data_IF_217725177859
#
_entry.id   IF_217725177859
#
_cell.length_a   1.000
_cell.length_b   1.000
_cell.length_c   1.000
_cell.angle_alpha   90.00
_cell.angle_beta   90.00
_cell.angle_gamma   90.00
#
_symmetry.space_group_name_H-M   'P 1'
#
loop_
_entity.id
_entity.type
_entity.pdbx_description
1 polymer ?
#
# COMPACT_ATOMS: atom_id res chain seq x y z
N UNK A 1 -20.07 4.79 -2.78
CA UNK A 1 -20.69 3.07 -3.14
C UNK A 1 -19.54 2.57 -3.85
N UNK A 2 -19.14 3.70 -5.10
CA UNK A 2 -18.42 2.68 -6.14
C UNK A 2 -17.11 2.34 -5.83
N UNK A 3 -16.11 3.30 -4.72
CA UNK A 3 -14.65 3.18 -4.08
C UNK A 3 -15.05 1.83 -3.09
N UNK A 4 -15.95 1.67 -2.44
CA UNK A 4 -16.29 0.38 -1.62
C UNK A 4 -15.93 -0.52 -2.21
N UNK A 5 -16.85 -0.42 -3.61
CA UNK A 5 -16.95 -1.79 -4.77
C UNK A 5 -15.42 -2.33 -5.04
N UNK A 6 -14.62 -1.27 -5.36
CA UNK A 6 -13.38 -0.95 -6.42
C UNK A 6 -12.49 -1.93 -5.19
N UNK A 7 -12.25 -1.50 -3.80
CA UNK A 7 -11.48 -1.80 -2.71
C UNK A 7 -11.86 -3.41 -2.03
N UNK A 8 -13.17 -3.55 -2.72
CA UNK A 8 -13.95 -5.12 -2.66
C UNK A 8 -13.14 -6.14 -3.46
N UNK A 9 -13.51 -5.74 -4.95
CA UNK A 9 -12.90 -6.46 -5.53
C UNK A 9 -11.08 -5.97 -5.66
N UNK A 10 -10.40 -5.32 -5.48
CA UNK A 10 -9.11 -5.80 -5.39
C UNK A 10 -8.87 -6.54 -4.77
N UNK A 11 -9.42 -6.69 -3.10
CA UNK A 11 -9.18 -7.49 -2.14
C UNK A 11 -9.42 -8.70 -2.30
N UNK A 12 -10.65 -9.18 -3.20
CA UNK A 12 -10.57 -10.50 -3.32
C UNK A 12 -9.71 -11.31 -4.37
N UNK A 13 -9.30 -10.42 -5.65
CA UNK A 13 -8.19 -10.63 -6.82
C UNK A 13 -7.15 -10.69 -5.45
N UNK A 14 -6.30 -9.67 -4.84
CA UNK A 14 -5.40 -10.19 -4.16
C UNK A 14 -5.19 -11.40 -2.93
N UNK A 15 -6.13 -11.49 -2.82
CA UNK A 15 -6.72 -12.98 -1.57
C UNK A 15 -6.76 -14.20 -2.49
N UNK A 16 -7.39 -14.25 -3.64
CA UNK A 16 -6.84 -15.26 -4.67
C UNK A 16 -5.33 -15.60 -5.06
N UNK A 17 -4.35 -14.20 -4.97
CA UNK A 17 -3.33 -14.26 -5.90
C UNK A 17 -2.26 -14.59 -4.13
N UNK A 18 -2.13 -14.13 -3.24
CA UNK A 18 -1.41 -14.13 -2.06
C UNK A 18 -2.15 -16.13 -1.46
N UNK A 19 -3.29 -16.77 -1.74
CA UNK A 19 -3.51 -17.70 -1.11
C UNK A 19 -3.89 -17.04 0.57
N UNK A 20 -4.19 -16.01 0.69
CA UNK A 20 -4.03 -15.16 2.01
C UNK A 20 -4.93 -14.59 1.70
N UNK A 21 -5.93 -14.03 3.66
CA UNK A 21 -6.40 -12.96 3.90
C UNK A 21 -5.88 -11.87 4.52
N UNK A 22 -4.96 -12.19 5.17
CA UNK A 22 -4.47 -11.12 5.99
C UNK A 22 -3.59 -10.46 5.15
N UNK A 23 -2.72 -10.67 4.19
CA UNK A 23 -1.92 -10.16 3.42
C UNK A 23 -2.38 -8.93 2.67
N UNK A 24 -3.74 -9.21 1.66
CA UNK A 24 -4.62 -8.00 1.21
C UNK A 24 -5.02 -7.03 2.07
N UNK A 25 -5.27 -7.55 3.08
CA UNK A 25 -6.04 -6.28 3.96
C UNK A 25 -4.56 -5.19 4.44
N UNK A 26 -3.29 -5.77 4.87
CA UNK A 26 -2.30 -5.12 4.84
C UNK A 26 -2.04 -4.03 4.02
N UNK A 27 -2.17 -4.72 2.65
CA UNK A 27 -1.47 -3.76 1.36
C UNK A 27 -3.27 -2.31 1.52
N UNK A 28 -3.90 -2.79 1.47
CA UNK A 28 -5.66 -2.08 1.61
C UNK A 28 -5.35 -1.00 2.79
N UNK A 29 -4.82 -1.37 3.73
CA UNK A 29 -4.21 -0.31 5.25
C UNK A 29 -3.24 0.83 4.39
N UNK A 30 -2.35 0.58 3.58
CA UNK A 30 -1.83 1.73 2.83
C UNK A 30 -2.36 2.42 1.75
N UNK A 31 -3.12 2.45 1.86
CA UNK A 31 -4.36 2.92 0.28
C UNK A 31 -5.07 4.48 1.25
N UNK A 32 -5.31 4.35 2.23
CA UNK A 32 -6.13 6.13 3.07
C UNK A 32 -4.61 6.60 3.14
N UNK A 33 -3.71 6.05 3.29
CA UNK A 33 -2.62 6.89 3.36
C UNK A 33 -1.93 7.76 1.94
N UNK A 34 -2.15 7.45 1.32
CA UNK A 34 -2.10 7.92 -0.38
C UNK A 34 -3.24 8.73 -0.34
N UNK A 35 -3.95 8.73 0.46
CA UNK A 35 -5.48 9.76 0.28
C UNK A 35 -4.85 10.90 1.15
N UNK A 36 -4.33 10.85 2.29
CA UNK A 36 -3.66 11.61 2.96
C UNK A 36 -2.45 12.63 2.50
N UNK A 37 -1.54 11.69 1.21
CA UNK A 37 -0.67 12.61 0.81
C UNK A 37 -1.28 13.55 -0.45
N UNK A 38 -2.27 13.23 -0.87
CA UNK A 38 -3.38 13.88 -1.78
C UNK A 38 -3.87 15.50 -1.28
N UNK A 39 -4.20 14.99 0.06
CA UNK A 39 -4.91 16.00 0.47
C UNK A 39 -3.66 17.17 1.57
N UNK A 40 -2.64 16.32 1.34
CA UNK A 40 -1.49 17.38 1.82
C UNK A 40 -0.63 18.26 1.17
N UNK A 41 -1.01 17.35 -0.26
CA UNK A 41 -0.19 18.22 -1.89
C UNK A 41 -1.45 19.73 -2.14
N UNK A 42 -3.10 19.14 -2.03
CA UNK A 42 -3.65 20.39 -1.91
C UNK A 42 -3.44 21.24 -1.00
N UNK A 43 -3.19 21.08 0.09
CA UNK A 43 -3.01 22.04 0.68
C UNK A 43 -1.77 23.13 1.01
N UNK A 44 -0.63 22.40 0.32
CA UNK A 44 0.66 22.70 -0.27
C UNK A 44 0.70 23.76 -1.28
N UNK A 45 -0.20 23.36 -2.20
CA UNK A 45 -0.33 23.98 -3.43
C UNK A 45 -1.50 25.17 -3.22
N UNK A 46 -1.91 24.99 -1.99
CA UNK A 46 -3.05 26.10 -1.84
C UNK A 46 -4.25 25.90 -2.87
N UNK A 47 -4.98 24.66 -3.32
CA UNK A 47 -6.04 24.44 -4.09
C UNK A 47 -7.17 23.52 -3.37
N UNK A 48 -8.64 24.05 -3.74
CA UNK A 48 -9.20 23.06 -3.06
C UNK A 48 -9.38 21.43 -3.82
N UNK A 49 -10.07 20.92 -2.45
CA UNK A 49 -10.09 19.51 -3.37
C UNK A 49 -11.50 19.19 -3.74
N UNK A 50 -11.53 18.99 -4.94
CA UNK A 50 -12.51 18.85 -5.74
C UNK A 50 -13.21 17.38 -6.50
N UNK A 51 -14.06 17.73 -6.88
CA UNK A 51 -14.49 16.00 -7.82
C UNK A 51 -13.26 15.63 -8.48
N UNK A 52 -12.19 16.32 -9.25
CA UNK A 52 -11.59 15.69 -10.15
C UNK A 52 -10.11 15.41 -9.05
N UNK A 53 -10.37 16.03 -8.22
CA UNK A 53 -9.50 15.82 -6.77
C UNK A 53 -9.48 13.63 -6.55
N UNK A 54 -10.92 13.51 -6.69
CA UNK A 54 -11.25 12.15 -6.36
C UNK A 54 -10.49 11.17 -7.40
N UNK A 55 -10.99 11.68 -8.43
CA UNK A 55 -9.97 10.92 -9.45
C UNK A 55 -8.45 10.71 -9.10
N UNK A 56 -8.15 11.80 -8.88
CA UNK A 56 -6.62 11.66 -8.70
C UNK A 56 -6.49 10.83 -7.79
N UNK A 57 -6.89 10.64 -6.80
CA UNK A 57 -6.83 9.84 -5.38
C UNK A 57 -7.15 8.42 -5.51
N UNK A 58 -8.28 8.25 -6.25
CA UNK A 58 -8.35 6.79 -7.28
C UNK A 58 -7.09 5.84 -8.18
N UNK A 59 -6.80 7.06 -8.67
CA UNK A 59 -5.39 6.30 -9.33
C UNK A 59 -4.26 6.44 -8.37
N UNK A 60 -4.24 7.24 -7.11
CA UNK A 60 -3.00 6.76 -6.25
C UNK A 60 -3.30 5.47 -5.52
N UNK A 61 -4.15 5.22 -5.18
CA UNK A 61 -4.91 3.95 -4.57
C UNK A 61 -4.60 2.98 -5.50
N UNK A 62 -4.48 2.84 -6.74
CA UNK A 62 -3.97 1.81 -7.91
C UNK A 62 -2.63 1.79 -7.80
N UNK A 63 -1.76 3.07 -7.91
CA UNK A 63 0.07 2.76 -7.63
C UNK A 63 0.05 2.28 -5.82
N UNK A 64 -0.31 2.79 -5.12
CA UNK A 64 -0.05 2.34 -3.70
C UNK A 64 -0.54 1.05 -3.61
N UNK A 65 -1.52 0.12 -3.99
CA UNK A 65 -1.50 -1.12 -3.89
C UNK A 65 -0.70 -1.99 -4.80
N UNK A 66 -0.21 -1.58 -6.18
CA UNK A 66 1.04 -1.89 -6.62
C UNK A 66 2.55 -2.11 -6.52
N UNK A 67 2.48 -0.93 -6.18
CA UNK A 67 3.69 -0.86 -5.13
C UNK A 67 3.72 -2.00 -3.77
N UNK A 68 2.91 -2.01 -3.41
CA UNK A 68 3.20 -2.69 -1.75
C UNK A 68 2.56 -4.17 -2.18
N UNK A 69 1.65 -4.73 -3.35
CA UNK A 69 1.56 -5.93 -3.96
C UNK A 69 3.12 -6.53 -4.26
N UNK A 70 3.85 -5.97 -4.82
CA UNK A 70 5.01 -6.52 -5.71
C UNK A 70 6.26 -6.96 -4.23
N UNK A 71 6.00 -5.43 -3.63
CA UNK A 71 6.72 -5.69 -2.02
C UNK A 71 6.52 -6.88 -1.22
N UNK A 72 5.51 -7.69 -1.16
CA UNK A 72 4.97 -8.61 -0.36
C UNK A 72 5.11 -9.75 -1.52
N UNK A 73 4.57 -9.93 -2.41
CA UNK A 73 5.17 -10.43 -3.59
C UNK A 73 6.53 -11.24 -3.38
N UNK A 74 7.73 -10.24 -3.16
CA UNK A 74 8.89 -10.39 -2.78
C UNK A 74 9.08 -10.79 -1.60
N UNK A 75 8.62 -10.05 -0.51
CA UNK A 75 9.09 -11.10 0.93
C UNK A 75 8.25 -12.28 0.73
N UNK A 76 7.68 -12.47 0.43
CA UNK A 76 6.89 -13.79 0.12
C UNK A 76 7.74 -14.80 -0.81
N UNK A 77 8.25 -14.84 -1.69
CA UNK A 77 8.92 -15.49 -2.57
C UNK A 77 10.24 -15.59 -1.89
N UNK A 78 11.17 -14.89 -0.82
CA UNK A 78 11.92 -14.68 0.16
C UNK A 78 11.72 -16.18 1.08
N UNK A 79 10.48 -15.97 1.93
CA UNK A 79 10.35 -16.65 2.53
C UNK A 79 10.31 -18.22 2.18
N UNK A 80 9.60 -18.58 1.06
CA UNK A 80 9.34 -19.42 0.29
C UNK A 80 10.49 -20.39 0.14
N UNK A 81 11.56 -19.68 -0.17
CA UNK A 81 12.93 -20.16 -0.79
C UNK A 81 13.69 -20.38 0.84
N UNK A 82 13.28 -20.11 1.95
CA UNK A 82 13.58 -20.85 3.81
C UNK A 82 14.00 -19.73 4.33
N UNK A 83 14.20 -18.20 3.58
CA UNK A 83 14.97 -17.30 4.25
C UNK A 83 14.37 -16.99 5.53
N UNK A 84 14.84 -16.59 6.46
CA UNK A 84 14.06 -15.61 7.78
C UNK A 84 13.61 -14.61 7.55
N UNK A 85 12.28 -14.00 8.09
CA UNK A 85 11.78 -13.52 7.85
C UNK A 85 12.18 -11.87 7.67
N UNK A 86 13.16 -11.29 9.06
CA UNK A 86 13.36 -10.02 8.73
C UNK A 86 14.75 -9.84 7.67
N UNK A 87 15.61 -10.96 7.48
CA UNK A 87 16.33 -11.05 6.00
C UNK A 87 15.43 -10.93 4.78
N UNK A 88 14.16 -11.48 4.67
CA UNK A 88 13.13 -11.78 3.41
C UNK A 88 12.49 -9.91 3.27
N UNK A 89 12.41 -9.37 4.19
CA UNK A 89 11.47 -8.03 4.46
C UNK A 89 12.92 -7.20 4.09
N UNK A 90 14.40 -7.13 4.76
CA UNK A 90 15.10 -6.06 4.74
C UNK A 90 15.85 -6.13 3.08
N UNK A 91 15.98 -7.55 2.62
CA UNK A 91 16.33 -7.97 1.31
C UNK A 91 15.22 -7.56 0.18
N UNK A 92 14.00 -8.01 0.17
CA UNK A 92 12.91 -7.35 -0.59
C UNK A 92 12.99 -5.78 -0.65
N UNK A 93 12.74 -5.31 0.48
CA UNK A 93 12.75 -3.37 0.84
C UNK A 93 14.47 -3.25 -0.08
N UNK A 94 15.28 -3.27 -0.39
CA UNK A 94 16.34 -2.71 -0.83
C UNK A 94 16.39 -3.22 -1.97
N UNK A 95 15.51 -3.91 -2.85
CA UNK A 95 15.78 -4.50 -4.00
C UNK A 95 14.25 -3.90 -4.57
N UNK A 96 13.12 -3.71 -4.07
CA UNK A 96 11.83 -2.86 -4.27
C UNK A 96 12.31 -1.17 -3.82
N UNK A 97 13.25 -0.92 -3.20
CA UNK A 97 13.54 0.43 -2.72
C UNK A 97 13.93 1.23 -4.04
N UNK A 98 14.96 1.19 -5.08
CA UNK A 98 14.82 1.71 -6.60
C UNK A 98 14.09 1.93 -7.45
N UNK A 99 13.03 0.70 -7.56
CA UNK A 99 11.58 0.74 -8.22
C UNK A 99 10.40 2.31 -7.66
N UNK A 100 10.51 1.65 -6.94
CA UNK A 100 9.95 2.53 -5.92
C UNK A 100 9.86 3.76 -6.07
N UNK A 101 11.04 4.11 -5.94
CA UNK A 101 11.25 5.69 -5.81
C UNK A 101 11.42 6.52 -7.32
N UNK A 102 11.58 5.48 -8.64
CA UNK A 102 11.76 5.75 -9.79
C UNK A 102 10.37 6.11 -10.45
N UNK A 103 9.16 5.02 -9.55
CA UNK A 103 7.91 5.29 -10.08
C UNK A 103 7.39 6.31 -10.04
N UNK A 104 7.16 7.15 -8.51
CA UNK A 104 7.55 8.18 -7.61
C UNK A 104 7.57 9.28 -8.30
N UNK A 105 9.14 9.26 -8.92
CA UNK A 105 9.46 10.80 -9.53
C UNK A 105 8.92 10.86 -10.65
N UNK A 106 8.59 9.59 -11.45
CA UNK A 106 8.33 10.06 -12.55
C UNK A 106 6.56 10.07 -13.01
N UNK A 107 6.35 9.72 -11.86
CA UNK A 107 4.82 10.02 -11.89
C UNK A 107 4.77 11.41 -11.96
N UNK A 108 5.57 12.29 -10.28
CA UNK A 108 5.51 13.21 -9.94
C UNK A 108 6.11 14.44 -11.23
N UNK A 109 7.50 13.99 -11.57
CA UNK A 109 7.69 14.92 -12.89
C UNK A 109 7.04 15.11 -13.75
N UNK A 110 6.30 13.54 -14.33
CA UNK A 110 5.57 13.66 -15.42
C UNK A 110 3.99 14.46 -15.44
N UNK A 111 3.62 14.65 -14.04
CA UNK A 111 2.53 15.64 -13.97
C UNK A 111 2.61 17.04 -13.64
N UNK A 112 4.36 17.04 -13.39
CA UNK A 112 5.04 19.01 -12.96
C UNK A 112 4.09 19.94 -14.08
N UNK A 113 4.61 19.83 -15.23
CA UNK A 113 3.76 20.35 -16.08
C UNK A 113 2.25 20.60 -16.16
N UNK A 114 1.81 19.76 -16.23
CA UNK A 114 0.06 19.88 -16.44
C UNK A 114 -0.50 20.83 -14.77
N UNK A 115 0.17 20.54 -13.65
CA UNK A 115 0.27 21.21 -12.61
C UNK A 115 0.57 22.83 -12.69
N UNK A 116 1.64 22.97 -13.50
CA UNK A 116 1.74 24.26 -14.55
C UNK A 116 0.86 25.16 -15.58
N UNK A 117 0.29 24.12 -15.63
CA UNK A 117 -0.55 24.38 -17.27
C UNK A 117 -1.72 25.51 -16.73
N UNK A 118 -1.76 26.73 -17.42
CA UNK A 118 -2.81 27.84 -16.97
C UNK A 118 -4.05 27.92 -18.21
N UNK A 119 -3.96 27.36 -19.20
CA UNK A 119 -5.18 27.40 -20.23
C UNK A 119 -6.25 26.72 -19.37
N UNK A 120 -7.51 27.84 -19.19
CA UNK A 120 -8.85 27.47 -18.67
C UNK A 120 -9.57 26.25 -19.05
N UNK A 121 -9.39 25.59 -20.48
CA UNK A 121 -9.43 24.62 -20.90
C UNK A 121 -9.04 22.91 -19.76
N UNK A 122 -7.47 23.38 -19.02
CA UNK A 122 -6.63 22.20 -18.33
C UNK A 122 -7.10 22.31 -17.08
N UNK A 123 -7.00 23.82 -16.72
CA UNK A 123 -7.51 24.15 -14.73
C UNK A 123 -8.20 22.95 -14.36
N UNK A 124 -9.09 22.52 -14.57
CA UNK A 124 -10.40 21.39 -13.87
C UNK A 124 -9.65 20.08 -13.87
N UNK A 125 -8.35 19.86 -14.41
CA UNK A 125 -7.11 18.67 -14.70
C UNK A 125 -6.28 18.88 -13.25
N UNK A 126 -5.79 19.83 -12.90
CA UNK A 126 -4.53 20.61 -11.66
C UNK A 126 -5.31 19.73 -10.50
N UNK A 127 -6.27 20.07 -9.89
CA UNK A 127 -6.74 19.31 -8.77
C UNK A 127 -6.18 17.78 -8.53
N UNK A 128 -6.38 16.94 -10.05
CA UNK A 128 -6.57 15.79 -10.05
C UNK A 128 -5.28 15.11 -10.53
N UNK A 129 -3.87 16.01 -10.88
CA UNK A 129 -2.72 16.22 -11.07
C UNK A 129 -1.56 16.51 -9.65
N UNK A 130 -2.52 17.32 -8.71
CA UNK A 130 -1.66 17.55 -7.59
C UNK A 130 -2.12 16.54 -6.54
N UNK A 131 -3.66 15.74 -6.52
CA UNK A 131 -3.80 14.95 -5.72
C UNK A 131 -2.87 13.42 -6.04
N UNK A 132 -2.47 13.38 -7.74
CA UNK A 132 -2.06 11.99 -7.94
C UNK A 132 -0.15 12.21 -7.37
N UNK A 133 0.01 13.19 -8.00
CA UNK A 133 1.50 13.45 -7.65
C UNK A 133 2.25 13.42 -6.15
N UNK A 134 1.59 14.40 -5.23
CA UNK A 134 1.39 14.10 -3.99
C UNK A 134 1.20 12.82 -3.20
N UNK A 135 0.03 12.63 -3.41
CA UNK A 135 -0.08 11.26 -3.39
C UNK A 135 0.49 9.98 -3.29
N UNK A 136 1.30 10.25 -4.72
CA UNK A 136 2.57 8.72 -4.99
C UNK A 136 3.56 9.56 -4.17
N UNK A 137 4.03 10.69 -3.64
CA UNK A 137 5.24 10.81 -3.40
C UNK A 137 5.18 10.59 -1.59
N UNK A 138 3.94 10.66 -0.87
CA UNK A 138 3.64 10.44 0.81
C UNK A 138 3.49 8.40 0.21
N UNK A 139 2.82 7.97 -0.24
CA UNK A 139 2.43 6.65 -0.60
C UNK A 139 3.97 6.28 -0.70
N UNK A 140 4.88 6.41 -1.48
CA UNK A 140 6.42 5.86 -1.28
C UNK A 140 6.99 5.88 -0.05
N UNK A 141 6.87 6.72 0.64
CA UNK A 141 7.66 6.47 2.35
C UNK A 141 6.48 5.51 3.00
N UNK A 142 5.19 5.76 2.71
CA UNK A 142 4.40 4.86 3.38
C UNK A 142 5.05 2.81 3.00
N UNK A 143 4.95 2.79 1.66
CA UNK A 143 5.16 1.73 0.90
C UNK A 143 6.76 0.89 1.81
N UNK A 144 7.66 1.70 1.79
CA UNK A 144 9.08 1.68 1.75
C UNK A 144 9.24 1.35 3.30
N UNK A 145 8.53 2.33 4.51
CA UNK A 145 8.40 1.88 5.84
C UNK A 145 7.39 1.17 6.15
N UNK A 146 6.42 1.89 6.20
CA UNK A 146 5.10 1.14 7.30
C UNK A 146 4.05 -0.58 6.74
N UNK A 147 4.58 -0.06 5.30
CA UNK A 147 4.57 -1.92 4.81
C UNK A 147 5.12 -2.90 5.69
N UNK A 148 6.69 -2.73 5.14
CA UNK A 148 7.53 -3.73 5.56
C UNK A 148 7.12 -4.09 7.29
N UNK A 149 7.00 -2.72 8.08
CA UNK A 149 6.58 -2.77 9.76
C UNK A 149 5.06 -3.44 9.91
N UNK A 150 4.50 -3.24 8.89
CA UNK A 150 3.06 -4.43 9.59
C UNK A 150 3.58 -5.31 9.00
N UNK A 151 3.84 -6.20 7.73
CA UNK A 151 4.05 -7.30 7.98
C UNK A 151 4.93 -7.89 8.87
N UNK A 152 5.93 -7.35 10.02
CA UNK A 152 6.36 -7.80 10.58
C UNK A 152 5.65 -8.21 11.61
N UNK A 153 5.21 -7.16 12.15
CA UNK A 153 3.91 -7.08 13.25
C UNK A 153 2.82 -7.81 12.89
N UNK A 154 1.98 -8.49 11.53
CA UNK A 154 0.84 -9.31 11.83
C UNK A 154 1.36 -10.32 11.75
N UNK A 155 3.08 -10.98 11.32
CA UNK A 155 3.38 -12.27 11.49
C UNK A 155 3.83 -12.82 13.09
N UNK A 156 4.25 -11.27 13.69
CA UNK A 156 4.48 -12.03 14.73
C UNK A 156 3.00 -12.46 16.05
N UNK A 157 1.80 -11.13 15.26
CA UNK A 157 0.46 -11.50 16.07
C UNK A 157 0.06 -12.79 15.50
N UNK A 158 0.40 -13.67 14.40
CA UNK A 158 -0.14 -14.75 14.31
C UNK A 158 0.70 -15.95 14.84
N UNK A 159 1.80 -15.61 14.86
CA UNK A 159 2.78 -16.65 15.73
C UNK A 159 2.31 -16.63 17.19
N UNK A 160 1.82 -15.64 17.75
CA UNK A 160 1.17 -15.59 18.92
C UNK A 160 0.03 -16.53 19.29
N UNK A 161 -0.91 -15.86 18.13
CA UNK A 161 -1.96 -16.79 18.45
C UNK A 161 -1.85 -18.38 17.96
N UNK A 162 -1.22 -18.56 17.19
CA UNK A 162 -0.76 -20.46 17.08
C UNK A 162 -0.16 -20.45 18.24
N UNK A 163 0.57 -20.07 19.05
CA UNK A 163 1.30 -20.55 20.07
C UNK A 163 0.41 -20.45 21.29
N UNK A 164 -0.81 -19.75 21.74
CA UNK A 164 -1.96 -19.36 22.26
C UNK A 164 -2.62 -20.73 21.95
N UNK A 165 -3.01 -21.06 20.77
CA UNK A 165 -3.91 -22.49 19.67
C UNK A 165 -3.37 -23.87 20.80
N UNK A 166 -1.80 -23.90 20.61
CA UNK A 166 -1.04 -25.16 20.78
C UNK A 166 -0.95 -25.09 22.20
N UNK A 167 -0.70 -24.16 22.91
CA UNK A 167 -0.85 -24.06 24.70
C UNK A 167 -2.07 -24.80 25.18
N UNK A 168 -3.72 -24.48 24.27
CA UNK A 168 -4.68 -24.84 24.59
C UNK A 168 -5.28 -26.23 24.31
N UNK A 169 -4.38 -26.81 22.93
CA UNK A 169 -4.22 -28.34 22.71
C UNK A 169 -3.88 -28.68 23.60
N UNK A 170 -2.32 -28.74 24.69
CA UNK A 170 -1.69 -29.53 25.36
C UNK A 170 -2.04 -29.69 26.45
N UNK A 171 -3.22 -28.66 26.91
CA UNK A 171 -4.08 -28.70 28.19
C UNK A 171 -4.90 -29.40 27.95
N UNK A 172 -5.46 -29.53 26.90
CA UNK A 172 -7.00 -30.29 26.67
C UNK A 172 -6.51 -32.14 26.40
N UNK A 173 -5.37 -32.25 26.26
CA UNK A 173 -4.60 -33.85 26.19
C UNK A 173 -4.12 -34.16 27.33
N UNK A 174 -3.78 -33.25 28.55
CA UNK A 174 -3.25 -34.08 29.47
C UNK A 174 -5.00 -34.19 30.70
N UNK A 175 -6.07 -33.58 29.91
CA UNK A 175 -7.32 -34.07 30.64
C UNK A 175 -7.81 -35.17 29.83
N UNK A 176 -7.58 -35.60 28.56
CA UNK A 176 -8.16 -37.19 28.36
C UNK A 176 -7.96 -38.12 29.54
N UNK A 177 -8.47 -38.82 29.96
CA UNK A 177 -8.38 -40.07 30.83
C UNK A 177 -7.60 -41.24 30.06
#
# INVERSE_FOLDING_TARGET
RSYILALLAMYILMAVLFRSYSQPLMILWAVPFGAIGALLGHLFVGIEVTLWSLVGIFAVSGVVVNDNLVLIDFINKDLARGAKLLDAIRDAGADRFRPIVLTSITTFGGLTPMMLEQSLQAKFMIPMAVSLAFGVVFATFVSLFLVPATYHILDDILQLLGRFGSRLSDINSVNDP
#
